data_IF_983722057914
#
_entry.id   IF_983722057914
#
_cell.length_a   1.000
_cell.length_b   1.000
_cell.length_c   1.000
_cell.angle_alpha   90.00
_cell.angle_beta   90.00
_cell.angle_gamma   90.00
#
_symmetry.space_group_name_H-M   'P 1'
#
loop_
_entity.id
_entity.type
_entity.pdbx_description
1 polymer ?
#
# COMPACT_ATOMS: atom_id res chain seq x y z
N UNK A 1 -10.78 33.21 -15.36
CA UNK A 1 -11.63 32.94 -13.73
C UNK A 1 -11.43 32.18 -12.90
N UNK A 2 -11.95 33.03 -11.70
CA UNK A 2 -11.26 31.89 -10.73
C UNK A 2 -12.58 30.73 -10.55
N UNK A 3 -12.27 29.91 -10.78
CA UNK A 3 -13.72 28.46 -10.13
C UNK A 3 -13.59 28.78 -9.26
N UNK A 4 -15.07 28.77 -8.53
CA UNK A 4 -15.36 28.34 -7.07
C UNK A 4 -15.01 27.20 -6.24
N UNK A 5 -13.58 27.06 -6.44
CA UNK A 5 -12.90 25.73 -6.17
C UNK A 5 -13.32 25.95 -3.90
N UNK A 6 -13.43 24.68 -3.31
CA UNK A 6 -13.47 24.34 -2.35
C UNK A 6 -12.69 24.88 -1.47
N UNK A 7 -12.26 25.45 -0.35
CA UNK A 7 -11.00 25.73 0.36
C UNK A 7 -9.75 24.06 0.36
N UNK A 8 -10.68 23.45 0.61
CA UNK A 8 -10.03 21.90 0.74
C UNK A 8 -9.55 21.79 -0.85
N UNK A 9 -9.77 22.06 -1.90
CA UNK A 9 -8.93 21.46 -2.93
C UNK A 9 -7.84 22.46 -3.42
N UNK A 10 -7.33 23.43 -2.19
CA UNK A 10 -6.23 24.47 -2.56
C UNK A 10 -5.44 23.67 -1.54
N UNK A 11 -5.56 23.05 -0.77
CA UNK A 11 -4.97 22.01 0.12
C UNK A 11 -4.38 21.22 -0.28
N UNK A 12 -5.49 20.10 -1.50
CA UNK A 12 -5.41 19.20 -2.36
C UNK A 12 -4.44 19.94 -2.96
N UNK A 13 -4.06 20.42 -3.93
CA UNK A 13 -3.19 21.67 -4.92
C UNK A 13 -1.71 21.92 -4.44
N UNK A 14 -1.78 22.04 -3.22
CA UNK A 14 -0.87 22.44 -2.58
C UNK A 14 -0.06 20.81 -1.90
N UNK A 15 -0.71 19.91 -1.33
CA UNK A 15 -0.20 18.50 -1.54
C UNK A 15 0.73 18.06 -2.70
N UNK A 16 -0.59 18.54 -3.83
CA UNK A 16 0.07 18.23 -5.31
C UNK A 16 1.25 18.50 -5.59
N UNK A 17 1.62 19.85 -5.00
CA UNK A 17 2.93 20.96 -5.65
C UNK A 17 3.89 20.16 -4.60
N UNK A 18 3.95 19.59 -3.53
CA UNK A 18 4.69 19.36 -2.59
C UNK A 18 5.25 17.94 -2.45
N UNK A 19 4.03 16.98 -3.19
CA UNK A 19 4.53 15.51 -3.47
C UNK A 19 5.49 15.16 -4.13
N UNK A 20 6.78 14.62 -3.94
CA UNK A 20 7.87 13.94 -4.46
C UNK A 20 8.01 13.00 -5.14
N UNK A 21 7.32 12.07 -4.60
CA UNK A 21 6.91 10.86 -5.20
C UNK A 21 5.57 10.52 -5.98
N UNK A 22 5.40 9.89 -6.73
CA UNK A 22 4.42 9.62 -8.67
C UNK A 22 3.32 8.91 -7.24
N UNK A 23 3.22 8.26 -5.74
CA UNK A 23 2.19 7.45 -5.63
C UNK A 23 1.31 9.12 -4.57
N UNK A 24 2.22 9.92 -3.99
CA UNK A 24 2.17 10.67 -3.46
C UNK A 24 0.88 11.94 -4.80
N UNK A 25 1.89 12.29 -5.74
CA UNK A 25 1.31 13.09 -6.56
C UNK A 25 -0.53 12.30 -6.99
N UNK A 26 -0.25 11.02 -7.44
CA UNK A 26 -1.20 10.20 -7.91
C UNK A 26 -2.74 10.32 -6.59
N UNK A 27 -2.09 10.61 -5.52
CA UNK A 27 -3.11 10.37 -4.36
C UNK A 27 -3.86 12.32 -4.27
N UNK A 28 -3.00 13.19 -5.06
CA UNK A 28 -3.35 14.31 -4.32
C UNK A 28 -4.55 15.00 -5.66
N UNK A 29 -4.29 13.87 -6.84
CA UNK A 29 -5.08 14.62 -8.11
C UNK A 29 -6.01 13.83 -7.34
N UNK A 30 -5.84 12.28 -7.04
CA UNK A 30 -7.68 12.03 -6.54
C UNK A 30 -8.15 12.53 -6.21
N UNK A 31 -7.93 13.26 -4.85
CA UNK A 31 -8.59 13.87 -3.56
C UNK A 31 -8.92 15.00 -4.97
N UNK A 32 -7.75 15.81 -5.12
CA UNK A 32 -8.97 16.90 -6.20
C UNK A 32 -9.81 17.05 -7.10
N UNK A 33 -9.66 15.30 -7.39
CA UNK A 33 -11.33 15.31 -8.37
C UNK A 33 -12.08 14.92 -7.04
N UNK A 34 -12.26 14.52 -6.30
CA UNK A 34 -13.04 14.17 -5.06
C UNK A 34 -14.06 15.36 -4.54
N UNK A 35 -13.02 16.25 -4.61
CA UNK A 35 -13.58 17.44 -3.45
C UNK A 35 -13.94 18.15 -4.59
N UNK A 36 -14.27 18.48 -5.59
CA UNK A 36 -14.35 18.87 -6.96
C UNK A 36 -16.27 18.79 -7.09
N UNK A 37 -17.13 19.81 -6.66
CA UNK A 37 -18.45 20.14 -7.22
C UNK A 37 -18.59 19.74 -8.50
N UNK A 38 -19.98 19.22 -8.58
CA UNK A 38 -20.26 18.07 -9.43
C UNK A 38 -21.13 19.11 -10.50
N UNK A 39 -20.64 20.71 -11.57
CA UNK A 39 -21.14 21.93 -12.39
C UNK A 39 -20.82 21.71 -13.54
N UNK A 40 -21.58 22.36 -14.50
CA UNK A 40 -20.66 22.65 -15.91
C UNK A 40 -19.55 23.48 -15.91
N UNK A 41 -19.54 24.16 -15.32
CA UNK A 41 -17.83 25.40 -14.87
C UNK A 41 -16.70 24.26 -14.34
N UNK A 42 -16.86 23.01 -14.09
CA UNK A 42 -16.06 22.44 -13.28
C UNK A 42 -15.62 21.09 -14.60
N UNK A 43 -16.14 20.91 -15.55
CA UNK A 43 -16.23 19.85 -16.09
C UNK A 43 -14.79 19.80 -17.00
N UNK A 44 -14.77 21.14 -17.60
CA UNK A 44 -13.24 20.83 -18.29
C UNK A 44 -12.17 20.75 -16.92
N UNK A 45 -12.04 21.44 -16.36
CA UNK A 45 -11.27 21.06 -15.15
C UNK A 45 -11.39 20.13 -14.90
N UNK A 46 -12.15 19.06 -14.04
CA UNK A 46 -12.30 17.53 -14.50
C UNK A 46 -11.83 16.95 -15.34
N UNK A 47 -11.81 17.08 -16.65
CA UNK A 47 -11.30 16.67 -17.71
C UNK A 47 -9.80 16.66 -17.89
N UNK A 48 -8.81 17.95 -17.18
CA UNK A 48 -7.87 18.05 -17.40
C UNK A 48 -7.22 17.17 -16.33
N UNK A 49 -7.57 16.86 -15.03
CA UNK A 49 -7.42 16.70 -13.96
C UNK A 49 -7.36 14.99 -14.17
N UNK A 50 -8.34 14.63 -14.67
CA UNK A 50 -8.38 12.84 -15.46
C UNK A 50 -7.08 12.77 -15.80
N UNK A 51 -7.13 13.61 -17.04
CA UNK A 51 -5.91 13.28 -18.03
C UNK A 51 -4.83 13.06 -17.11
N UNK A 52 -4.22 13.90 -16.31
CA UNK A 52 -3.29 14.35 -15.83
C UNK A 52 -3.04 12.92 -14.87
N UNK A 53 -4.26 12.31 -14.27
CA UNK A 53 -4.20 11.14 -13.47
C UNK A 53 -3.60 10.45 -14.15
N UNK A 54 -4.62 9.96 -15.49
CA UNK A 54 -4.12 8.78 -16.64
C UNK A 54 -2.57 8.89 -16.67
N UNK A 55 -2.16 9.99 -17.16
CA UNK A 55 -1.15 10.33 -17.62
C UNK A 55 -0.43 9.40 -16.37
N UNK A 56 -0.14 9.81 -15.24
CA UNK A 56 0.60 9.24 -14.02
C UNK A 56 0.50 8.38 -13.47
N UNK A 57 -0.88 7.75 -13.71
CA UNK A 57 -0.71 6.19 -13.39
C UNK A 57 -0.34 5.62 -15.16
N UNK A 58 -0.42 5.92 -16.27
CA UNK A 58 0.51 5.20 -17.30
C UNK A 58 1.98 5.40 -17.04
N UNK A 59 2.51 6.47 -16.40
CA UNK A 59 3.50 6.40 -16.38
C UNK A 59 4.04 5.64 -15.04
N UNK A 60 3.68 5.11 -14.40
CA UNK A 60 3.39 4.57 -13.09
C UNK A 60 3.45 2.98 -13.09
N UNK A 61 2.63 2.56 -14.26
CA UNK A 61 2.77 1.36 -15.03
C UNK A 61 4.06 1.49 -15.86
N UNK A 62 3.85 2.26 -16.73
CA UNK A 62 6.17 2.32 -17.49
C UNK A 62 6.97 2.57 -17.00
N UNK A 63 6.98 3.25 -15.80
CA UNK A 63 8.14 3.15 -14.69
C UNK A 63 8.60 1.51 -14.18
N UNK A 64 7.52 1.16 -14.28
CA UNK A 64 7.92 -0.89 -14.57
C UNK A 64 7.81 -1.48 -15.68
N UNK A 65 7.47 -0.95 -16.65
CA UNK A 65 8.26 -1.23 -18.11
C UNK A 65 9.61 -1.43 -18.38
N UNK A 66 10.61 -1.51 -17.64
CA UNK A 66 11.64 -1.70 -18.41
C UNK A 66 11.88 -2.91 -19.28
N UNK A 67 11.58 -2.30 -21.22
CA UNK A 67 11.51 -3.82 -21.55
C UNK A 67 12.17 -4.77 -21.63
N UNK A 68 12.56 -5.81 -20.59
CA UNK A 68 12.82 -6.88 -20.76
C UNK A 68 11.77 -8.32 -21.23
N UNK A 69 12.02 -8.64 -22.58
CA UNK A 69 11.34 -9.72 -23.33
C UNK A 69 10.53 -10.46 -22.23
N UNK A 70 9.03 -10.92 -22.55
CA UNK A 70 8.31 -11.68 -22.10
C UNK A 70 8.40 -12.79 -20.32
N UNK A 71 9.02 -11.84 -19.57
CA UNK A 71 8.95 -12.05 -18.16
C UNK A 71 7.59 -11.45 -17.55
N UNK A 72 6.60 -12.15 -16.81
CA UNK A 72 5.67 -11.23 -15.86
C UNK A 72 6.33 -10.09 -14.91
N UNK A 73 5.84 -8.91 -15.33
CA UNK A 73 6.26 -8.25 -13.94
C UNK A 73 5.71 -8.58 -12.66
N UNK A 74 6.51 -8.75 -12.21
CA UNK A 74 6.51 -9.16 -10.63
C UNK A 74 5.82 -8.97 -9.42
N UNK A 75 5.52 -7.29 -10.13
CA UNK A 75 4.72 -6.66 -9.05
C UNK A 75 3.18 -6.70 -9.54
N UNK A 76 2.79 -7.33 -11.15
CA UNK A 76 1.52 -7.87 -11.63
C UNK A 76 1.01 -8.98 -11.21
N UNK A 77 0.70 -8.98 -10.13
CA UNK A 77 -0.06 -10.06 -9.38
C UNK A 77 -1.38 -10.19 -9.91
N UNK A 78 -1.34 -11.72 -10.29
CA UNK A 78 -3.03 -11.77 -10.27
C UNK A 78 -3.65 -12.23 -8.88
N UNK A 79 -4.91 -11.48 -8.42
CA UNK A 79 -6.08 -12.38 -7.20
C UNK A 79 -6.34 -12.98 -7.28
N UNK A 80 -6.08 -14.14 -6.50
CA UNK A 80 -6.19 -15.37 -6.75
C UNK A 80 -6.96 -15.70 -5.17
N UNK A 81 -7.88 -16.16 -5.04
CA UNK A 81 -8.19 -16.84 -3.86
C UNK A 81 -9.08 -15.79 -3.62
N UNK A 82 -10.08 -16.17 -2.39
CA UNK A 82 -10.92 -15.19 -1.70
C UNK A 82 -10.64 -13.49 -1.57
N UNK A 83 -9.23 -13.69 -1.32
CA UNK A 83 -8.94 -12.29 -0.96
C UNK A 83 -7.58 -11.88 -0.66
N UNK A 84 -7.01 -11.11 -0.82
CA UNK A 84 -5.46 -10.72 -1.06
C UNK A 84 -5.32 -9.86 0.47
N UNK A 85 -4.46 -10.47 1.21
CA UNK A 85 -3.83 -9.60 2.24
C UNK A 85 -2.32 -9.30 2.02
N UNK A 86 -1.57 -8.13 2.21
CA UNK A 86 -0.28 -7.99 1.72
C UNK A 86 0.58 -7.59 2.91
N UNK A 87 1.23 -8.34 3.45
CA UNK A 87 2.52 -7.79 4.48
C UNK A 87 3.21 -6.95 4.07
N UNK A 88 3.28 -6.03 5.03
CA UNK A 88 3.43 -4.70 4.77
C UNK A 88 4.76 -4.30 6.07
N UNK A 89 6.20 -3.29 5.87
CA UNK A 89 6.64 -3.33 7.18
C UNK A 89 8.06 -3.42 6.79
N UNK A 90 9.36 -3.10 7.05
CA UNK A 90 10.63 -2.44 7.45
C UNK A 90 11.35 -3.65 7.10
N UNK A 91 12.53 -3.71 6.81
CA UNK A 91 13.56 -4.83 6.34
C UNK A 91 13.60 -5.62 7.88
N UNK A 92 13.64 -6.86 8.26
CA UNK A 92 13.75 -7.86 9.04
C UNK A 92 13.12 -7.91 9.90
N UNK A 93 12.22 -7.64 9.90
CA UNK A 93 10.30 -7.87 10.74
C UNK A 93 9.76 -8.68 10.66
N UNK A 94 10.26 -9.78 9.44
CA UNK A 94 10.02 -11.50 9.96
C UNK A 94 8.79 -11.48 8.74
N UNK A 95 8.37 -10.91 7.93
CA UNK A 95 7.12 -11.29 6.61
C UNK A 95 7.88 -12.19 5.85
N UNK A 96 8.93 -12.50 5.33
CA UNK A 96 8.99 -13.88 4.78
C UNK A 96 8.87 -14.70 5.65
N UNK A 97 9.28 -14.88 6.49
CA UNK A 97 8.68 -15.72 7.91
C UNK A 97 7.57 -16.22 8.03
N UNK A 98 6.79 -14.98 8.14
CA UNK A 98 5.73 -15.34 8.58
C UNK A 98 4.70 -15.96 7.21
N UNK A 99 4.47 -15.34 6.07
CA UNK A 99 4.31 -16.00 4.58
C UNK A 99 4.63 -17.42 4.70
N UNK A 100 6.15 -17.44 4.76
CA UNK A 100 6.85 -19.15 4.67
C UNK A 100 5.64 -20.30 5.74
N UNK A 101 5.93 -19.99 6.91
CA UNK A 101 4.78 -20.93 7.83
C UNK A 101 3.64 -20.88 7.98
N UNK A 102 2.84 -19.75 7.61
CA UNK A 102 1.31 -19.55 7.35
C UNK A 102 0.84 -20.23 6.03
N UNK A 103 1.50 -20.23 4.74
CA UNK A 103 1.49 -20.54 3.27
C UNK A 103 2.26 -21.87 2.92
N UNK A 104 3.27 -22.29 3.48
CA UNK A 104 4.19 -23.00 3.28
C UNK A 104 5.33 -23.00 1.97
N UNK A 105 4.92 -21.50 1.44
CA UNK A 105 5.63 -20.95 0.17
C UNK A 105 6.91 -20.76 0.54
N UNK A 106 7.87 -21.61 -0.10
CA UNK A 106 9.17 -21.51 -0.24
C UNK A 106 9.88 -19.70 -0.29
N UNK A 107 9.38 -18.78 0.64
CA UNK A 107 10.46 -17.60 0.94
C UNK A 107 11.59 -17.80 0.87
N UNK A 108 12.61 -17.46 0.48
CA UNK A 108 14.00 -17.61 0.47
C UNK A 108 14.99 -16.75 1.53
N UNK A 109 14.52 -17.71 2.47
CA UNK A 109 14.70 -17.24 4.52
C UNK A 109 16.31 -17.47 4.45
N UNK A 110 16.72 -16.27 4.09
CA UNK A 110 18.27 -16.39 4.26
C UNK A 110 18.54 -15.58 5.51
N UNK A 111 19.69 -16.01 6.52
CA UNK A 111 20.57 -15.45 7.04
C UNK A 111 20.71 -14.22 7.09
N UNK A 112 21.12 -13.53 5.76
CA UNK A 112 21.51 -12.45 5.11
C UNK A 112 20.62 -11.39 4.50
N UNK A 113 20.38 -9.96 4.80
CA UNK A 113 19.56 -9.35 4.29
C UNK A 113 19.24 -9.07 2.64
N UNK A 114 18.91 -9.89 2.33
CA UNK A 114 18.97 -9.77 0.98
C UNK A 114 17.43 -9.30 0.82
N UNK A 115 16.70 -7.86 1.45
CA UNK A 115 15.49 -7.60 0.92
C UNK A 115 14.74 -8.33 0.06
N UNK A 116 13.75 -8.84 0.33
CA UNK A 116 12.81 -9.32 -0.73
C UNK A 116 12.55 -8.01 -1.71
N UNK A 117 12.97 -8.00 -3.05
CA UNK A 117 12.89 -7.30 -4.04
C UNK A 117 12.16 -6.85 -4.90
N UNK A 118 10.88 -8.34 -4.87
CA UNK A 118 10.03 -8.86 -5.95
C UNK A 118 9.24 -9.09 -4.40
N UNK A 119 7.71 -9.08 -4.83
CA UNK A 119 6.62 -9.72 -4.35
C UNK A 119 6.67 -10.94 -4.32
N UNK A 120 6.23 -11.73 -3.03
CA UNK A 120 5.90 -13.39 -3.02
C UNK A 120 4.37 -13.75 -2.55
N UNK A 121 3.94 -14.33 -3.21
CA UNK A 121 2.75 -14.83 -2.76
C UNK A 121 2.48 -16.09 -2.43
N UNK A 122 1.79 -16.06 -1.38
CA UNK A 122 1.27 -18.26 -0.75
C UNK A 122 0.00 -17.71 -0.56
N UNK A 123 -0.54 -19.35 -0.43
CA UNK A 123 -2.22 -19.38 -0.27
C UNK A 123 -2.05 -19.79 1.02
N UNK A 124 -2.83 -19.15 1.47
CA UNK A 124 -3.15 -19.43 3.28
C UNK A 124 -4.53 -20.13 3.33
N UNK A 125 -4.85 -21.47 3.40
CA UNK A 125 -5.94 -22.14 3.80
C UNK A 125 -6.30 -21.42 5.00
N UNK A 126 -7.97 -21.02 4.86
CA UNK A 126 -9.00 -21.38 5.91
C UNK A 126 -10.23 -21.60 5.29
N UNK A 127 -10.89 -22.64 6.26
CA UNK A 127 -12.05 -23.81 6.05
C UNK A 127 -11.24 -24.11 4.42
N UNK A 128 -12.59 -24.03 3.77
CA UNK A 128 -12.94 -24.49 2.25
C UNK A 128 -12.50 -23.83 1.68
N UNK A 129 -12.09 -22.39 1.62
CA UNK A 129 -11.56 -21.59 0.95
C UNK A 129 -9.82 -20.69 0.96
N UNK A 130 -9.09 -20.19 -0.23
CA UNK A 130 -8.30 -19.53 0.17
C UNK A 130 -7.83 -18.38 0.44
N UNK A 131 -7.21 -17.51 1.37
CA UNK A 131 -6.08 -16.04 0.87
C UNK A 131 -4.88 -16.33 0.25
N UNK A 132 -5.12 -15.29 -0.58
CA UNK A 132 -3.81 -14.70 -0.94
C UNK A 132 -2.79 -14.12 0.12
N UNK A 133 -1.71 -14.54 0.65
CA UNK A 133 -0.77 -13.54 1.41
C UNK A 133 -0.12 -12.71 0.51
N UNK A 134 0.68 -12.35 0.18
CA UNK A 134 1.54 -11.53 0.00
C UNK A 134 2.36 -11.08 0.70
N UNK A 135 4.46 -11.46 0.58
CA UNK A 135 5.41 -10.80 1.12
C UNK A 135 5.63 -9.98 0.26
N UNK A 136 6.05 -8.78 1.06
CA UNK A 136 6.39 -7.67 0.02
C UNK A 136 7.86 -6.84 0.38
N UNK A 137 8.33 -6.24 -0.35
CA UNK A 137 9.13 -5.76 -0.21
C UNK A 137 9.72 -4.52 1.04
N UNK A 138 10.63 -3.77 1.69
CA UNK A 138 10.00 -2.93 2.34
C UNK A 138 9.52 -1.65 2.21
N UNK A 139 9.43 -1.26 2.69
CA UNK A 139 7.98 -0.17 2.53
C UNK A 139 8.95 1.29 1.96
N UNK A 140 10.27 1.44 3.03
CA UNK A 140 11.04 2.51 2.61
C UNK A 140 12.45 2.50 1.52
N UNK A 141 11.71 1.16 0.70
CA UNK A 141 12.76 1.33 -0.33
C UNK A 141 12.24 1.69 -1.89
N UNK A 142 12.46 2.77 -1.82
CA UNK A 142 12.64 3.74 -2.60
C UNK A 142 12.29 3.14 -3.77
N UNK A 143 13.38 2.42 -4.69
CA UNK A 143 13.62 1.76 -6.12
C UNK A 143 12.44 0.53 -6.08
N UNK A 144 11.68 0.23 -5.47
CA UNK A 144 10.18 -0.83 -5.46
C UNK A 144 8.95 0.20 -5.22
N UNK A 145 9.11 1.51 -4.87
CA UNK A 145 7.61 2.75 -3.81
C UNK A 145 7.01 1.96 -5.26
N UNK A 146 7.16 2.76 -6.22
CA UNK A 146 6.06 3.09 -7.23
C UNK A 146 5.46 1.39 -8.03
N UNK A 147 5.94 0.43 -7.95
CA UNK A 147 5.09 -0.68 -7.81
C UNK A 147 4.88 -1.41 -6.86
N UNK A 148 5.12 -0.56 -5.43
CA UNK A 148 4.50 -1.66 -4.70
C UNK A 148 3.57 -0.90 -4.23
N UNK A 149 3.45 0.44 -4.74
CA UNK A 149 1.80 1.38 -4.70
C UNK A 149 0.96 0.31 -5.55
N UNK A 150 1.79 0.32 -6.88
CA UNK A 150 0.12 -0.56 -7.72
C UNK A 150 -0.30 -1.65 -7.01
N UNK A 151 0.79 -2.66 -6.12
CA UNK A 151 0.37 -3.91 -5.44
C UNK A 151 -0.47 -3.86 -4.85
N UNK A 152 -0.08 -3.14 -3.46
CA UNK A 152 -1.01 -2.24 -2.68
C UNK A 152 -2.64 -2.03 -3.04
N UNK A 153 -2.71 -1.13 -3.74
CA UNK A 153 -3.92 -0.48 -4.48
C UNK A 153 -5.15 -1.99 -4.42
N UNK A 154 -4.32 -2.85 -5.25
CA UNK A 154 -5.03 -4.17 -5.09
C UNK A 154 -5.00 -5.00 -4.27
N UNK A 155 -5.11 -4.69 -2.80
CA UNK A 155 -5.22 -5.44 -1.79
C UNK A 155 -6.42 -5.07 -0.78
N UNK A 156 -7.32 -6.52 -0.75
CA UNK A 156 -8.07 -6.16 0.05
C UNK A 156 -7.64 -5.61 1.31
N UNK A 157 -6.93 -6.34 2.50
CA UNK A 157 -6.00 -6.14 3.67
C UNK A 157 -5.01 -5.79 3.91
N UNK A 158 -4.39 -4.81 4.75
CA UNK A 158 -3.07 -4.85 4.80
C UNK A 158 -2.64 -4.99 6.32
N UNK A 159 -1.56 -6.13 6.14
CA UNK A 159 -0.72 -6.39 7.74
C UNK A 159 0.26 -6.16 7.74
N UNK A 160 0.34 -4.85 8.55
CA UNK A 160 1.47 -4.45 9.06
C UNK A 160 2.05 -5.00 9.87
N UNK A 161 3.36 -5.38 9.56
CA UNK A 161 4.73 -6.40 10.49
C UNK A 161 4.96 -5.48 11.22
N UNK A 162 5.51 -5.30 12.50
CA UNK A 162 6.48 -4.61 13.48
C UNK A 162 7.42 -5.66 14.17
N UNK A 163 8.89 -5.35 14.17
CA UNK A 163 9.75 -5.76 15.59
C UNK A 163 9.11 -6.02 16.49
N UNK A 164 8.82 -6.37 17.16
CA UNK A 164 9.22 -6.08 18.87
C UNK A 164 10.49 -6.07 19.57
N UNK A 165 11.38 -6.50 19.41
CA UNK A 165 12.63 -5.85 19.48
C UNK A 165 13.55 -5.09 19.02
N UNK A 166 12.72 -4.33 18.38
CA UNK A 166 13.65 -2.71 17.26
C UNK A 166 12.77 -1.46 17.62
N UNK A 167 11.67 -0.66 18.78
CA UNK A 167 10.85 0.02 18.27
C UNK A 167 9.84 0.02 17.50
N UNK A 168 9.07 -0.88 18.23
CA UNK A 168 7.77 -1.55 17.06
C UNK A 168 6.85 -0.41 16.85
N UNK A 169 7.14 0.83 18.07
CA UNK A 169 5.77 2.24 17.82
C UNK A 169 6.65 2.79 16.29
N UNK A 170 7.68 3.16 16.36
CA UNK A 170 8.70 3.83 15.31
C UNK A 170 8.03 3.31 14.06
N UNK A 171 8.16 2.07 14.18
CA UNK A 171 8.18 1.15 12.67
C UNK A 171 7.21 1.21 12.36
N UNK A 172 5.73 1.26 12.84
CA UNK A 172 4.52 1.31 12.63
C UNK A 172 4.22 3.16 12.69
N UNK A 173 4.41 3.99 13.12
CA UNK A 173 4.44 5.44 12.90
C UNK A 173 5.40 5.75 11.54
N UNK A 174 6.24 5.04 11.37
CA UNK A 174 6.65 5.11 9.86
C UNK A 174 5.65 4.66 8.31
N UNK A 175 5.40 3.41 8.94
CA UNK A 175 4.85 2.62 7.49
C UNK A 175 3.29 3.65 7.66
N UNK A 176 2.84 3.95 8.93
CA UNK A 176 1.26 4.79 8.55
C UNK A 176 1.31 5.75 7.99
N UNK A 177 2.98 6.66 8.50
CA UNK A 177 2.87 7.80 7.71
C UNK A 177 2.93 8.02 6.24
N UNK A 178 3.80 6.56 5.80
CA UNK A 178 4.07 6.59 4.30
C UNK A 178 2.82 5.82 3.47
N UNK A 179 1.91 5.41 4.06
CA UNK A 179 0.45 4.63 4.00
C UNK A 179 0.21 5.99 3.29
N UNK A 180 -0.08 7.05 4.07
CA UNK A 180 -1.03 7.65 4.49
C UNK A 180 -0.73 9.13 3.25
N UNK A 181 0.67 9.20 3.08
CA UNK A 181 1.18 9.84 2.06
C UNK A 181 0.82 9.46 0.75
N UNK A 182 0.31 7.99 0.56
CA UNK A 182 0.50 7.01 -0.62
C UNK A 182 -1.24 7.61 -0.78
N UNK A 183 -1.85 7.82 0.32
CA UNK A 183 -3.62 8.16 -0.10
C UNK A 183 -4.37 7.41 0.46
N UNK A 184 -3.93 6.05 1.35
CA UNK A 184 -4.58 4.70 1.70
C UNK A 184 -5.15 5.18 3.29
N UNK A 185 -6.10 5.13 3.69
CA UNK A 185 -6.65 5.00 4.91
C UNK A 185 -6.57 3.88 5.63
N UNK A 186 -6.46 4.02 6.60
CA UNK A 186 -5.90 2.40 7.51
C UNK A 186 -6.91 2.17 8.53
N UNK A 187 -7.85 1.42 8.45
CA UNK A 187 -9.32 1.25 9.22
C UNK A 187 -8.80 0.01 9.85
N UNK A 188 -9.32 -0.34 11.09
CA UNK A 188 -9.68 -1.09 12.29
C UNK A 188 -10.73 -2.46 11.63
N UNK A 189 -11.60 -2.35 10.50
CA UNK A 189 -12.91 -2.86 10.38
C UNK A 189 -13.02 -2.49 9.06
N UNK A 190 -13.32 -3.42 8.56
CA UNK A 190 -13.50 -3.28 6.96
C UNK A 190 -14.98 -2.77 7.22
N UNK A 191 -15.24 -1.36 6.66
CA UNK A 191 -16.69 -0.98 7.21
C UNK A 191 -17.60 -1.09 5.51
N UNK A 192 -18.79 -1.82 6.33
CA UNK A 192 -19.54 -2.63 4.75
C UNK A 192 -19.47 -1.42 4.07
N UNK A 193 -19.30 -1.80 2.95
CA UNK A 193 -19.83 -0.89 1.92
C UNK A 193 -20.87 0.09 2.09
N UNK A 194 -20.39 1.37 2.21
CA UNK A 194 -21.43 2.46 1.88
C UNK A 194 -21.24 3.08 0.40
N UNK A 195 -22.09 2.60 -0.34
CA UNK A 195 -21.95 2.83 -1.79
C UNK A 195 -21.54 4.11 -2.42
N UNK A 196 -21.33 4.84 -1.79
CA UNK A 196 -20.76 6.26 -2.18
C UNK A 196 -19.22 6.98 -2.11
N UNK A 197 -18.59 6.28 -1.47
CA UNK A 197 -17.11 6.42 -0.98
C UNK A 197 -16.09 5.79 -2.00
N UNK A 198 -15.17 6.22 -2.19
CA UNK A 198 -14.33 5.89 -3.11
C UNK A 198 -13.81 4.95 -2.22
N UNK A 199 -13.89 3.51 -1.95
CA UNK A 199 -13.22 2.46 -1.38
C UNK A 199 -12.17 1.92 -0.95
N UNK A 200 -11.27 1.90 -2.14
CA UNK A 200 -10.57 1.27 -2.94
C UNK A 200 -8.99 2.16 -1.89
N UNK A 201 -9.03 3.09 -1.73
CA UNK A 201 -8.37 3.92 -0.09
C UNK A 201 -8.58 3.00 0.98
N UNK A 202 -9.82 2.94 1.18
CA UNK A 202 -9.86 3.17 2.66
C UNK A 202 -8.79 0.86 3.05
N UNK A 203 -8.42 1.05 3.81
CA UNK A 203 -7.70 -0.38 4.06
C UNK A 203 -7.98 -0.83 4.84
N UNK A 204 -8.64 -1.96 5.33
CA UNK A 204 -8.70 -2.97 6.82
C UNK A 204 -7.28 -3.13 7.01
N UNK A 205 -7.00 -3.00 8.23
CA UNK A 205 -5.34 -3.37 8.50
C UNK A 205 -5.46 -4.29 10.23
N UNK A 206 -4.54 -4.72 9.89
CA UNK A 206 -3.91 -5.75 10.72
C UNK A 206 -2.79 -5.32 11.45
N UNK A 207 -2.56 -5.51 12.84
CA UNK A 207 -1.04 -4.65 13.35
C UNK A 207 -0.48 -6.43 14.07
N UNK A 208 0.33 -6.96 13.38
CA UNK A 208 1.51 -7.91 13.62
C UNK A 208 2.83 -7.58 14.28
N UNK A 209 2.45 -7.42 15.65
CA UNK A 209 3.76 -7.39 16.70
C UNK A 209 4.67 -9.26 16.26
N UNK A 210 5.65 -8.76 15.86
CA UNK A 210 6.66 -10.36 15.52
C UNK A 210 7.61 -10.23 16.27
N UNK A 211 7.99 -11.83 16.44
CA UNK A 211 9.47 -11.53 17.43
C UNK A 211 9.61 -11.49 19.05
N UNK A 212 8.16 -12.34 19.37
CA UNK A 212 7.47 -12.36 20.44
C UNK A 212 8.07 -12.85 21.50
N UNK A 213 8.92 -14.04 20.96
CA UNK A 213 9.67 -15.16 21.54
C UNK A 213 11.28 -14.93 22.19
N UNK A 214 11.73 -13.93 21.96
CA UNK A 214 12.66 -12.77 22.27
C UNK A 214 12.70 -12.17 23.73
N UNK A 215 13.54 -12.54 24.84
CA UNK A 215 13.08 -12.19 26.14
C UNK A 215 13.09 -10.38 25.99
N UNK A 216 12.26 -10.24 27.02
CA UNK A 216 12.14 -8.46 26.64
C UNK A 216 11.38 -8.36 25.82
N UNK A 217 10.91 -8.80 24.78
CA UNK A 217 10.42 -8.18 23.46
C UNK A 217 8.90 -7.95 23.77
N UNK A 218 8.35 -8.54 24.57
CA UNK A 218 6.74 -8.00 25.28
C UNK A 218 6.72 -7.27 25.96
N UNK A 219 7.44 -6.86 26.54
CA UNK A 219 7.46 -5.22 27.50
C UNK A 219 7.34 -4.29 26.87
N UNK A 220 7.34 -4.13 25.07
CA UNK A 220 7.57 -3.23 24.43
C UNK A 220 6.24 -3.33 23.70
N UNK A 221 5.04 -4.51 24.31
CA UNK A 221 4.22 -4.78 23.47
C UNK A 221 3.16 -3.72 24.28
N UNK A 222 2.98 -3.46 25.15
CA UNK A 222 2.35 -2.66 25.91
C UNK A 222 2.59 -1.21 25.63
N UNK A 223 3.25 -0.37 24.72
CA UNK A 223 3.31 0.40 24.53
C UNK A 223 2.66 1.02 22.77
N UNK A 224 2.31 -0.36 22.37
CA UNK A 224 2.05 -0.53 20.51
C UNK A 224 0.61 -0.18 20.97
#
# INVERSE_FOLDING_TARGET
MPTNVPPQYRDAEERFREATSLPGKIAALQEMLQIMPKHKGTDHLKAQLRARLSRLMSDLENSSDSKTSGRPEPFSLPKEGAGRATLIGPTNVGKSMILSKTTGAKSKVGSYALSTQEPIPGMYPYEDIYFQLVDTPPIDNVATQSRLYGLLRTSDIFVLVADLTNNPLIQLEHAFSELAEWGFNLTEQSTAINQDTNLWNDKPTIIVCNKADVPGALDQFDEV
#
